data_IF_544069547082
#
_entry.id   IF_544069547082
#
_cell.length_a   1.000
_cell.length_b   1.000
_cell.length_c   1.000
_cell.angle_alpha   90.00
_cell.angle_beta   90.00
_cell.angle_gamma   90.00
#
_symmetry.space_group_name_H-M   'P 1'
#
loop_
_entity.id
_entity.type
_entity.pdbx_description
1 polymer ?
#
# COMPACT_ATOMS: atom_id res chain seq x y z
N UNK A 1 15.53 10.83 -8.64
CA UNK A 1 15.78 10.29 -10.16
C UNK A 1 14.08 10.03 -10.44
N UNK A 2 13.49 10.43 -11.71
CA UNK A 2 12.30 9.89 -11.96
C UNK A 2 12.28 8.81 -11.94
N UNK A 3 11.46 7.89 -11.31
CA UNK A 3 11.36 6.48 -11.22
C UNK A 3 10.27 5.83 -12.43
N UNK A 4 10.53 5.89 -13.80
CA UNK A 4 9.49 6.36 -14.79
C UNK A 4 9.15 4.38 -14.94
N UNK A 5 8.26 3.99 -14.18
CA UNK A 5 7.86 2.71 -13.85
C UNK A 5 6.03 2.56 -13.20
N UNK A 6 5.85 1.64 -13.47
CA UNK A 6 3.59 1.15 -13.13
C UNK A 6 3.98 0.68 -11.76
N UNK A 7 3.80 1.77 -10.89
CA UNK A 7 3.75 1.45 -9.47
C UNK A 7 3.09 0.24 -8.90
N UNK A 8 1.43 0.65 -9.56
CA UNK A 8 0.33 0.07 -8.84
C UNK A 8 -0.35 -0.31 -10.21
N UNK A 9 -0.99 -1.73 -10.72
CA UNK A 9 -2.13 -1.70 -11.59
C UNK A 9 -3.37 -2.64 -11.11
N UNK A 10 -4.62 -2.24 -11.71
CA UNK A 10 -5.50 -3.32 -11.48
C UNK A 10 -6.44 -3.82 -12.98
N UNK A 11 -6.31 -4.48 -13.15
CA UNK A 11 -7.56 -5.30 -14.48
C UNK A 11 -8.71 -5.25 -14.05
N UNK A 12 -9.19 -5.17 -14.72
CA UNK A 12 -11.01 -4.81 -14.84
C UNK A 12 -11.65 -5.98 -15.54
N UNK A 13 -13.03 -6.37 -15.38
CA UNK A 13 -14.06 -7.06 -15.94
C UNK A 13 -13.93 -7.06 -17.75
N UNK A 14 -13.67 -5.49 -17.91
CA UNK A 14 -13.54 -5.58 -19.43
C UNK A 14 -12.16 -5.44 -20.36
N UNK A 15 -11.32 -6.20 -19.14
CA UNK A 15 -10.26 -6.17 -20.28
C UNK A 15 -9.19 -5.33 -20.01
N UNK A 16 -9.52 -4.26 -19.47
CA UNK A 16 -8.37 -2.44 -19.75
C UNK A 16 -8.71 -2.72 -18.18
N UNK A 17 -7.03 -1.99 -18.16
CA UNK A 17 -5.83 -2.14 -16.74
C UNK A 17 -5.92 -0.54 -16.68
N UNK A 18 -6.27 -0.59 -15.19
CA UNK A 18 -5.77 1.27 -14.92
C UNK A 18 -4.46 0.71 -13.83
N UNK A 19 -3.73 1.69 -14.51
CA UNK A 19 -2.26 2.12 -13.46
C UNK A 19 -2.11 3.65 -13.20
N UNK A 20 -1.31 3.25 -11.77
CA UNK A 20 0.05 4.79 -11.76
C UNK A 20 0.96 4.67 -12.23
N UNK A 21 1.69 5.61 -12.97
CA UNK A 21 2.93 5.71 -13.45
C UNK A 21 3.40 6.79 -11.92
N UNK A 22 4.55 5.96 -11.24
CA UNK A 22 4.77 6.65 -10.00
C UNK A 22 5.14 7.83 -9.92
N UNK A 23 4.30 8.67 -9.04
CA UNK A 23 4.68 10.34 -9.06
C UNK A 23 4.30 11.06 -9.84
N UNK A 24 3.80 10.60 -11.16
CA UNK A 24 3.57 11.09 -12.51
C UNK A 24 1.68 11.19 -12.14
N UNK A 25 1.04 10.25 -12.07
CA UNK A 25 -0.45 10.30 -12.24
C UNK A 25 -0.87 8.58 -12.83
N UNK A 26 -2.42 8.93 -13.23
CA UNK A 26 -3.03 7.67 -13.29
C UNK A 26 -3.50 7.45 -14.39
N UNK A 27 -3.80 6.72 -15.11
CA UNK A 27 -4.38 6.35 -16.54
C UNK A 27 -5.08 4.85 -16.60
N UNK A 28 -5.41 5.05 -17.61
CA UNK A 28 -6.09 3.65 -18.42
C UNK A 28 -6.20 3.25 -19.82
N UNK A 29 -5.64 1.77 -19.90
CA UNK A 29 -5.70 1.35 -21.31
C UNK A 29 -6.50 0.39 -21.67
N UNK A 30 -7.14 0.21 -22.49
CA UNK A 30 -7.39 -0.82 -23.04
C UNK A 30 -7.03 -2.20 -23.57
N UNK A 31 -7.77 -3.45 -23.85
CA UNK A 31 -6.70 -4.43 -23.83
C UNK A 31 -6.02 -4.67 -24.82
N UNK A 32 -6.36 -3.32 -25.82
CA UNK A 32 -5.66 -3.22 -27.27
C UNK A 32 -4.41 -2.51 -26.77
N UNK A 33 -4.15 -2.03 -25.70
CA UNK A 33 -3.16 -0.67 -25.45
C UNK A 33 -3.01 0.42 -25.82
N UNK A 34 -4.81 1.13 -26.08
CA UNK A 34 -4.98 2.13 -26.48
C UNK A 34 -5.42 2.98 -24.91
N UNK A 35 -5.10 4.26 -24.91
CA UNK A 35 -5.10 4.97 -24.26
C UNK A 35 -6.90 5.65 -24.09
N UNK A 36 -7.68 5.18 -22.62
CA UNK A 36 -8.80 5.89 -22.46
C UNK A 36 -8.77 7.03 -22.37
N UNK A 37 -8.14 7.40 -20.91
CA UNK A 37 -8.06 8.39 -20.38
C UNK A 37 -6.59 8.39 -19.24
N UNK A 38 -5.67 9.61 -19.23
CA UNK A 38 -4.40 9.69 -18.49
C UNK A 38 -5.01 11.32 -17.51
N UNK A 39 -4.72 11.36 -16.51
CA UNK A 39 -4.27 11.80 -15.44
C UNK A 39 -3.32 12.33 -14.21
N UNK A 40 -2.79 13.51 -14.65
CA UNK A 40 -1.67 13.68 -14.29
C UNK A 40 -2.15 14.78 -12.99
N UNK A 41 -1.74 13.63 -11.58
CA UNK A 41 -2.58 14.28 -10.30
C UNK A 41 -1.39 13.95 -9.52
N UNK A 42 -0.20 13.48 -9.70
CA UNK A 42 0.71 13.27 -8.78
C UNK A 42 0.30 11.79 -8.05
N UNK A 43 -0.56 11.18 -9.06
CA UNK A 43 -1.14 9.61 -7.96
C UNK A 43 0.41 9.03 -7.86
N UNK A 44 0.20 7.67 -6.77
CA UNK A 44 1.91 7.46 -6.50
C UNK A 44 1.05 5.68 -5.42
N UNK A 45 2.42 4.95 -5.50
CA UNK A 45 1.69 3.68 -5.21
C UNK A 45 0.52 3.04 -4.93
N UNK A 46 -0.63 3.70 -4.66
CA UNK A 46 -1.75 2.71 -4.37
C UNK A 46 -2.86 3.23 -5.09
N UNK A 47 -4.10 2.22 -5.50
CA UNK A 47 -5.45 2.50 -5.80
C UNK A 47 -6.56 1.96 -5.05
N UNK A 48 -7.72 2.16 -5.04
CA UNK A 48 -8.66 1.25 -4.58
C UNK A 48 -9.84 1.91 -5.30
N UNK A 49 -10.90 1.05 -6.47
CA UNK A 49 -11.85 0.89 -7.24
C UNK A 49 -12.83 0.55 -6.33
N UNK A 50 -14.26 1.33 -6.06
CA UNK A 50 -15.38 0.89 -5.24
C UNK A 50 -16.23 0.20 -6.11
N UNK A 51 -17.02 -0.38 -5.65
CA UNK A 51 -18.24 -1.20 -6.46
C UNK A 51 -18.87 -0.35 -7.58
N UNK A 52 -19.26 1.21 -7.61
CA UNK A 52 -19.61 1.78 -8.44
C UNK A 52 -18.79 2.30 -9.32
N UNK A 53 -17.25 1.38 -9.22
CA UNK A 53 -15.89 2.35 -9.92
C UNK A 53 -15.48 3.26 -9.75
N UNK A 54 -16.07 3.82 -9.12
CA UNK A 54 -15.30 5.35 -8.38
C UNK A 54 -13.59 4.58 -8.10
N UNK A 55 -12.95 5.74 -8.43
CA UNK A 55 -11.18 5.52 -7.83
C UNK A 55 -11.01 6.10 -6.98
N UNK A 56 -10.22 5.97 -5.82
CA UNK A 56 -9.40 6.28 -5.14
C UNK A 56 -8.53 6.04 -4.99
N UNK A 57 -7.51 7.66 -5.21
CA UNK A 57 -6.51 7.41 -5.34
C UNK A 57 -4.92 8.10 -4.43
N UNK A 58 -4.37 7.61 -4.08
CA UNK A 58 -3.02 8.21 -3.31
C UNK A 58 -2.52 9.17 -4.16
N UNK A 59 -2.35 10.49 -3.97
CA UNK A 59 -1.86 11.45 -4.52
C UNK A 59 -0.65 11.97 -3.72
N UNK A 60 0.20 13.28 -4.29
CA UNK A 60 0.93 13.88 -3.82
C UNK A 60 1.44 14.89 -4.23
N UNK A 61 2.05 15.98 -3.97
CA UNK A 61 2.14 17.31 -3.96
C UNK A 61 3.21 17.74 -3.41
N UNK A 62 4.53 18.26 -3.61
CA UNK A 62 5.35 18.72 -3.00
C UNK A 62 5.16 20.56 -2.68
N UNK A 63 5.18 21.11 -1.35
CA UNK A 63 4.87 22.54 -1.53
C UNK A 63 5.42 23.01 0.22
N UNK A 64 4.87 24.42 0.37
CA UNK A 64 5.36 25.06 2.22
C UNK A 64 4.02 24.98 2.65
N UNK A 65 4.45 24.05 3.91
CA UNK A 65 3.37 23.45 5.36
C UNK A 65 4.10 24.21 5.97
N UNK A 66 4.37 25.40 6.52
CA UNK A 66 5.47 26.08 7.41
C UNK A 66 5.57 25.79 8.85
N UNK A 67 4.34 25.49 9.24
CA UNK A 67 3.47 24.85 10.36
C UNK A 67 3.88 23.29 10.80
N UNK A 68 4.50 22.78 9.50
CA UNK A 68 4.53 21.44 9.78
C UNK A 68 6.16 20.90 9.26
N UNK A 69 6.89 21.79 8.70
CA UNK A 69 8.13 21.97 8.14
C UNK A 69 8.80 23.02 8.03
N UNK A 70 9.68 24.07 9.42
CA UNK A 70 10.26 24.96 9.08
C UNK A 70 11.73 24.89 8.11
N UNK A 71 11.87 23.60 7.34
CA UNK A 71 13.22 22.95 7.01
C UNK A 71 13.08 23.66 4.80
N UNK A 72 11.83 23.75 4.59
CA UNK A 72 11.72 23.33 3.05
C UNK A 72 9.92 23.03 3.29
N UNK A 73 10.06 22.57 1.75
CA UNK A 73 9.10 22.25 1.05
C UNK A 73 8.20 20.95 1.81
N UNK A 74 7.25 20.21 2.38
CA UNK A 74 7.27 18.99 2.51
C UNK A 74 6.42 18.20 1.27
N UNK A 75 6.34 17.10 0.83
CA UNK A 75 5.25 16.18 0.33
C UNK A 75 4.25 15.68 0.72
N UNK A 76 3.12 16.31 0.97
CA UNK A 76 2.01 16.32 1.45
C UNK A 76 0.95 15.37 0.83
N UNK A 77 0.88 14.11 1.28
CA UNK A 77 -0.34 13.08 0.79
C UNK A 77 -1.36 13.26 1.04
N UNK A 78 -1.98 12.93 0.05
CA UNK A 78 -3.90 13.62 -0.39
C UNK A 78 -4.39 12.33 -0.83
N UNK A 79 -5.75 12.07 -0.63
CA UNK A 79 -6.71 11.29 -1.42
C UNK A 79 -7.24 12.15 -2.42
N UNK A 80 -7.75 11.50 -3.57
CA UNK A 80 -8.37 11.71 -4.92
C UNK A 80 -9.00 11.17 -5.10
N UNK A 81 -10.37 11.63 -5.59
CA UNK A 81 -11.51 10.51 -6.17
C UNK A 81 -11.57 11.30 -7.80
N UNK A 82 -11.54 10.01 -8.38
CA UNK A 82 -11.47 9.75 -9.88
C UNK A 82 -12.93 9.64 -10.09
N UNK A 83 -13.26 10.08 -11.36
CA UNK A 83 -14.48 9.46 -12.34
C UNK A 83 -13.49 8.32 -13.24
N UNK A 84 -14.71 7.02 -13.21
CA UNK A 84 -13.62 5.82 -13.56
C UNK A 84 -14.04 5.86 -15.00
N UNK A 85 -14.91 6.66 -15.53
CA UNK A 85 -15.04 6.35 -17.02
C UNK A 85 -14.32 8.13 -18.35
N UNK A 86 -14.27 9.33 -17.38
CA UNK A 86 -13.16 10.23 -17.97
C UNK A 86 -11.61 9.85 -17.61
N UNK A 87 -11.72 9.74 -15.72
CA UNK A 87 -10.24 9.87 -15.14
C UNK A 87 -10.78 11.06 -14.52
N UNK A 88 -11.30 12.27 -14.52
CA UNK A 88 -11.50 13.38 -14.25
C UNK A 88 -11.41 13.38 -12.46
N UNK A 89 -10.50 14.51 -11.84
CA UNK A 89 -10.74 14.35 -10.60
C UNK A 89 -11.95 15.25 -10.11
N UNK A 90 -12.76 14.60 -9.49
CA UNK A 90 -13.96 15.13 -8.56
C UNK A 90 -13.43 16.24 -7.47
N UNK A 91 -12.59 15.68 -6.54
CA UNK A 91 -12.34 16.00 -5.26
C UNK A 91 -10.76 15.51 -4.37
N UNK A 92 -10.51 16.20 -3.86
CA UNK A 92 -9.43 15.51 -3.45
C UNK A 92 -9.38 16.58 -1.87
N UNK A 93 -8.36 15.70 -0.72
CA UNK A 93 -8.74 16.60 0.29
C UNK A 93 -7.19 15.69 1.18
N UNK A 94 -6.21 16.51 1.78
CA UNK A 94 -5.35 16.14 2.20
C UNK A 94 -5.25 15.20 3.56
N UNK A 95 -4.46 14.41 3.66
CA UNK A 95 -4.65 13.10 4.45
C UNK A 95 -3.89 14.09 6.02
N UNK A 96 -3.06 15.01 5.53
CA UNK A 96 -2.43 15.55 6.96
C UNK A 96 -3.62 16.30 7.46
N UNK A 97 -4.43 16.88 7.06
CA UNK A 97 -5.73 17.43 7.17
C UNK A 97 -6.81 16.79 8.04
N UNK A 98 -6.44 15.77 7.41
CA UNK A 98 -7.48 14.34 8.00
C UNK A 98 -7.03 13.74 9.38
N UNK A 99 -5.90 13.92 9.52
CA UNK A 99 -5.09 13.54 10.86
C UNK A 99 -5.74 14.65 11.96
N UNK A 100 -5.15 16.14 11.56
CA UNK A 100 -5.51 17.33 12.39
C UNK A 100 -6.94 17.36 13.02
N UNK A 101 -7.76 16.62 12.08
CA UNK A 101 -9.43 16.71 12.65
C UNK A 101 -9.45 15.57 12.75
N UNK A 102 -9.32 14.22 13.18
CA UNK A 102 -9.38 13.25 13.82
C UNK A 102 -9.43 13.21 15.54
N UNK A 103 -9.38 12.26 16.38
CA UNK A 103 -9.50 12.56 18.03
C UNK A 103 -7.87 12.28 18.27
N UNK A 104 -6.73 11.75 17.10
CA UNK A 104 -5.40 11.30 17.43
C UNK A 104 -4.69 12.13 16.62
N UNK A 105 -4.22 13.09 17.83
CA UNK A 105 -2.97 14.20 16.96
C UNK A 105 -1.70 14.02 16.89
N UNK A 106 -1.39 12.65 17.69
CA UNK A 106 -0.13 12.31 17.88
C UNK A 106 0.79 11.80 16.51
N UNK A 107 0.25 11.93 15.41
CA UNK A 107 1.28 11.74 14.13
C UNK A 107 2.54 12.14 14.13
N UNK A 108 2.75 13.95 14.82
CA UNK A 108 3.96 14.08 14.97
C UNK A 108 4.85 13.65 15.94
N UNK A 109 4.72 12.68 16.98
CA UNK A 109 5.29 11.80 17.85
C UNK A 109 5.92 10.83 16.95
N UNK A 110 5.08 10.05 16.30
CA UNK A 110 5.41 8.77 15.41
C UNK A 110 6.40 9.35 14.66
N UNK A 111 5.96 10.63 14.00
CA UNK A 111 7.22 11.02 12.93
C UNK A 111 8.52 11.61 13.74
N UNK A 112 8.72 12.13 14.83
CA UNK A 112 9.80 12.41 15.19
C UNK A 112 10.47 11.37 15.59
N UNK A 113 10.19 10.30 16.23
CA UNK A 113 10.52 9.08 16.69
C UNK A 113 10.73 8.12 15.58
N UNK A 114 10.41 8.10 13.98
CA UNK A 114 10.91 7.67 12.85
C UNK A 114 12.34 8.46 12.58
N UNK A 115 12.73 9.76 12.64
CA UNK A 115 13.62 10.45 12.69
C UNK A 115 15.05 10.67 13.49
N UNK A 116 14.60 9.26 14.90
CA UNK A 116 15.20 9.32 15.57
C UNK A 116 15.88 8.13 15.71
N UNK A 117 15.17 7.33 14.26
CA UNK A 117 16.65 5.89 14.59
C UNK A 117 17.77 6.51 13.81
N UNK A 118 18.56 5.09 14.21
CA UNK A 118 19.78 5.06 13.25
C UNK A 118 19.55 4.64 12.17
N UNK A 119 19.75 5.84 10.43
CA UNK A 119 19.58 5.56 9.76
C UNK A 119 18.85 5.67 8.75
N UNK A 120 17.75 6.55 9.69
CA UNK A 120 16.35 7.21 9.19
C UNK A 120 16.83 8.46 7.57
N UNK A 121 17.84 8.65 8.18
CA UNK A 121 18.32 9.69 6.91
C UNK A 121 18.63 9.02 5.47
N UNK A 122 19.35 7.74 5.53
CA UNK A 122 19.07 7.03 4.15
C UNK A 122 17.86 6.57 3.70
N UNK A 123 16.72 6.47 4.30
CA UNK A 123 15.63 6.30 4.19
C UNK A 123 14.76 8.31 3.13
N UNK A 124 15.51 8.96 3.97
CA UNK A 124 15.40 10.15 3.70
C UNK A 124 15.35 10.65 1.85
N UNK A 125 14.65 10.74 1.32
CA UNK A 125 14.78 11.70 0.12
C UNK A 125 15.68 12.27 0.11
N UNK A 126 16.50 13.35 -1.01
CA UNK A 126 17.29 14.26 -1.01
C UNK A 126 16.09 15.96 -1.29
N UNK A 127 15.02 15.42 -1.10
CA UNK A 127 13.77 16.69 -1.43
C UNK A 127 13.04 17.29 -0.60
N UNK A 128 11.87 17.25 -0.82
CA UNK A 128 10.83 17.73 0.28
C UNK A 128 10.59 16.61 0.88
N UNK A 129 10.03 17.15 2.23
CA UNK A 129 10.27 16.18 3.42
C UNK A 129 8.95 15.20 3.28
N UNK A 130 8.91 13.75 3.63
CA UNK A 130 8.42 13.17 2.91
C UNK A 130 7.52 12.17 4.06
N UNK A 131 6.68 13.37 4.70
CA UNK A 131 6.11 12.89 6.09
C UNK A 131 5.51 11.47 6.53
N UNK A 132 4.57 11.55 5.54
CA UNK A 132 3.82 10.13 6.11
C UNK A 132 3.88 9.18 5.13
N UNK A 133 4.17 9.43 3.98
CA UNK A 133 4.80 8.01 2.86
C UNK A 133 3.71 7.47 2.84
N UNK A 134 2.44 7.58 2.57
CA UNK A 134 1.45 6.94 2.31
C UNK A 134 1.25 5.95 1.20
N UNK A 135 1.31 4.60 1.45
CA UNK A 135 1.58 3.17 0.81
C UNK A 135 0.63 2.38 0.20
N UNK A 136 -0.26 2.41 0.67
CA UNK A 136 -1.59 1.86 0.54
C UNK A 136 -2.86 2.46 0.88
N UNK A 137 -4.03 1.97 -0.34
CA UNK A 137 -5.35 2.23 0.39
C UNK A 137 -6.01 1.35 -0.24
N UNK A 138 -7.30 0.88 0.86
CA UNK A 138 -8.11 0.03 0.55
C UNK A 138 -9.73 0.26 1.49
N UNK A 139 -10.97 -0.03 0.85
CA UNK A 139 -11.90 0.66 0.99
C UNK A 139 -12.72 -0.64 1.56
N UNK A 140 -12.76 -0.46 3.20
CA UNK A 140 -13.35 -1.16 4.42
C UNK A 140 -15.23 -1.64 4.07
N UNK A 141 -15.13 -2.99 4.07
CA UNK A 141 -16.54 -3.05 4.06
C UNK A 141 -17.00 -3.36 5.36
N UNK A 142 -18.08 -4.45 5.66
CA UNK A 142 -18.47 -4.59 7.00
C UNK A 142 -17.80 -5.77 7.75
N UNK A 143 -16.77 -6.14 6.79
CA UNK A 143 -16.42 -7.16 8.02
C UNK A 143 -15.95 -6.51 9.52
N UNK A 144 -15.74 -5.25 9.40
CA UNK A 144 -14.77 -4.60 11.65
C UNK A 144 -15.72 -3.83 11.37
N UNK A 145 -17.46 -3.90 11.40
CA UNK A 145 -18.00 -2.97 11.69
C UNK A 145 -18.42 -3.03 13.59
N UNK A 146 -18.15 -3.89 13.92
CA UNK A 146 -17.56 -3.56 15.34
C UNK A 146 -16.37 -3.34 15.93
N UNK A 147 -15.78 -2.57 15.48
CA UNK A 147 -14.22 -1.59 15.58
C UNK A 147 -14.96 -0.19 15.96
N UNK A 148 -14.79 0.09 16.84
CA UNK A 148 -15.28 1.70 16.90
C UNK A 148 -15.03 2.89 16.17
N UNK A 149 -15.38 3.48 15.17
CA UNK A 149 -14.92 4.26 14.16
C UNK A 149 -15.51 3.57 13.03
N UNK A 150 -14.98 2.43 12.74
CA UNK A 150 -14.94 1.87 11.41
C UNK A 150 -16.30 1.47 10.99
N UNK A 151 -16.50 2.05 9.25
CA UNK A 151 -18.10 1.83 8.32
C UNK A 151 -17.12 1.34 7.38
N UNK A 152 -17.73 0.87 6.40
CA UNK A 152 -18.45 0.92 4.99
C UNK A 152 -18.23 2.09 3.95
N UNK A 153 -17.00 1.72 3.39
CA UNK A 153 -16.59 3.09 2.61
C UNK A 153 -15.56 3.65 3.14
N UNK A 154 -15.28 3.60 4.96
CA UNK A 154 -14.28 3.92 4.89
C UNK A 154 -12.33 3.68 4.32
N UNK A 155 -11.66 4.22 4.43
CA UNK A 155 -10.42 4.24 3.95
C UNK A 155 -9.20 3.62 4.90
N UNK A 156 -8.59 2.43 4.33
CA UNK A 156 -7.76 1.97 5.51
C UNK A 156 -6.42 2.29 4.61
N UNK A 157 -5.49 3.18 5.59
CA UNK A 157 -4.28 3.93 4.69
C UNK A 157 -3.14 2.99 5.52
N UNK A 158 -1.90 2.91 5.22
CA UNK A 158 -0.85 2.75 5.77
C UNK A 158 0.07 4.46 5.65
N UNK A 159 1.18 4.68 6.50
CA UNK A 159 1.36 5.14 6.52
C UNK A 159 3.19 4.74 6.64
N UNK A 160 4.12 4.89 6.08
CA UNK A 160 5.58 4.17 5.82
C UNK A 160 6.18 4.69 7.25
N UNK A 161 5.92 5.99 7.20
CA UNK A 161 7.50 6.60 7.48
C UNK A 161 6.73 6.97 9.32
N UNK A 162 5.81 6.63 9.16
CA UNK A 162 4.97 6.70 10.87
C UNK A 162 4.66 5.17 11.78
N UNK A 163 5.23 4.63 10.71
CA UNK A 163 4.57 2.88 11.12
C UNK A 163 3.56 2.79 11.76
N UNK A 164 2.51 3.39 10.82
CA UNK A 164 1.29 3.65 11.39
C UNK A 164 0.52 3.29 10.18
N UNK A 165 -0.74 2.66 10.64
CA UNK A 165 -2.07 2.06 9.49
C UNK A 165 -3.02 2.90 10.45
N UNK A 166 -4.00 3.80 9.70
CA UNK A 166 -5.12 4.20 9.87
C UNK A 166 -6.86 4.42 9.55
N UNK A 167 -7.89 4.84 9.76
CA UNK A 167 -8.78 4.26 8.77
C UNK A 167 -9.20 5.69 8.92
N UNK A 168 -9.61 6.46 7.72
CA UNK A 168 -10.34 7.48 7.26
C UNK A 168 -11.78 7.50 6.90
N UNK A 169 -12.18 8.11 7.27
CA UNK A 169 -13.88 8.46 6.90
C UNK A 169 -13.57 9.69 5.87
N UNK A 170 -13.94 9.47 4.46
CA UNK A 170 -13.89 10.17 3.58
C UNK A 170 -14.91 11.36 3.35
N UNK A 171 -16.43 11.08 3.78
CA UNK A 171 -17.38 12.30 3.83
C UNK A 171 -16.83 13.52 5.23
N UNK A 172 -16.18 12.92 6.17
CA UNK A 172 -15.35 13.77 7.33
C UNK A 172 -14.94 14.65 6.65
N UNK A 173 -13.84 13.79 6.18
CA UNK A 173 -12.02 13.91 5.86
C UNK A 173 -11.36 14.09 7.11
N UNK A 174 -11.61 13.00 7.88
CA UNK A 174 -10.88 12.70 9.36
C UNK A 174 -10.35 11.78 9.59
N UNK A 175 -9.46 11.08 10.16
CA UNK A 175 -8.97 10.06 10.61
C UNK A 175 -9.97 9.90 11.97
N UNK A 176 -10.46 8.56 12.26
CA UNK A 176 -11.30 7.65 13.03
C UNK A 176 -10.51 6.80 13.70
N UNK A 177 -9.97 5.88 13.27
CA UNK A 177 -8.90 5.46 14.34
C UNK A 177 -7.48 5.43 13.46
N UNK A 178 -6.37 5.24 14.29
CA UNK A 178 -5.11 5.24 13.48
C UNK A 178 -4.20 3.97 15.12
N UNK A 179 -3.16 3.44 14.60
CA UNK A 179 -2.37 2.92 15.47
C UNK A 179 -0.79 2.64 14.79
N UNK A 180 0.01 3.17 15.92
CA UNK A 180 1.42 3.28 15.18
C UNK A 180 2.07 2.39 16.46
N UNK A 181 3.17 1.53 15.60
CA UNK A 181 4.33 1.26 16.25
C UNK A 181 4.40 -0.26 16.16
N UNK A 182 2.95 -0.99 15.84
CA UNK A 182 2.86 -2.38 15.82
C UNK A 182 3.31 -3.19 14.88
N UNK A 183 3.70 -2.65 13.57
CA UNK A 183 4.49 -3.13 12.84
C UNK A 183 5.95 -2.08 12.19
N UNK A 184 6.46 -1.89 11.42
CA UNK A 184 7.63 -0.71 11.21
C UNK A 184 7.60 -0.87 9.78
N UNK A 185 7.97 0.44 8.65
CA UNK A 185 8.30 0.57 7.48
C UNK A 185 6.85 -0.11 7.09
N UNK A 186 5.75 -0.48 7.70
CA UNK A 186 4.42 -1.73 6.53
C UNK A 186 4.34 -1.26 5.12
N UNK A 187 3.55 -2.10 4.62
CA UNK A 187 2.93 -2.07 3.52
C UNK A 187 1.72 -2.99 3.39
N UNK A 188 0.66 -2.69 2.80
CA UNK A 188 -0.37 -3.58 2.22
C UNK A 188 -1.38 -3.85 3.08
N UNK A 189 -1.57 -3.10 3.99
CA UNK A 189 -2.92 -3.91 4.96
C UNK A 189 -4.01 -3.98 4.63
N UNK A 190 -4.54 -4.77 4.59
CA UNK A 190 -5.88 -5.60 3.71
C UNK A 190 -6.97 -5.74 5.22
N UNK A 191 -7.97 -5.83 4.86
CA UNK A 191 -9.10 -7.17 5.82
C UNK A 191 -8.87 -8.37 5.28
N UNK A 192 -8.92 -9.07 6.01
CA UNK A 192 -9.17 -10.54 5.91
C UNK A 192 -10.54 -10.86 6.74
N UNK A 193 -10.96 -11.94 5.85
CA UNK A 193 -12.96 -12.11 6.44
C UNK A 193 -13.23 -12.55 7.90
N UNK A 194 -12.19 -12.98 8.46
CA UNK A 194 -11.98 -13.04 9.84
C UNK A 194 -12.09 -12.05 11.06
N UNK A 195 -11.78 -10.93 10.02
CA UNK A 195 -11.65 -9.58 11.30
C UNK A 195 -10.45 -9.33 11.59
N UNK A 196 -9.51 -9.44 10.68
CA UNK A 196 -7.98 -9.02 11.19
C UNK A 196 -7.76 -8.17 9.78
N UNK A 197 -6.06 -7.47 9.56
CA UNK A 197 -5.34 -7.05 8.94
C UNK A 197 -4.28 -7.40 8.38
N UNK A 198 -4.60 -8.38 7.84
CA UNK A 198 -3.48 -8.42 6.98
C UNK A 198 -2.16 -7.51 6.75
N UNK A 199 -1.30 -7.67 6.92
CA UNK A 199 -0.04 -6.31 6.77
C UNK A 199 1.47 -7.14 6.74
N UNK A 200 2.11 -6.61 5.53
CA UNK A 200 3.29 -6.48 5.35
C UNK A 200 4.52 -6.24 5.95
N UNK A 201 4.71 -6.19 7.48
CA UNK A 201 5.70 -5.48 8.01
C UNK A 201 6.96 -6.04 7.50
N UNK A 202 8.13 -4.76 6.93
CA UNK A 202 9.03 -4.52 6.61
C UNK A 202 10.30 -5.61 7.78
N UNK A 203 10.20 -5.17 8.85
CA UNK A 203 11.15 -4.90 9.79
C UNK A 203 12.27 -4.21 9.62
N UNK A 204 12.29 -2.96 9.12
CA UNK A 204 14.11 -2.97 9.35
C UNK A 204 14.86 -3.01 10.54
N UNK A 205 16.01 -2.38 10.36
CA UNK A 205 17.03 -2.19 11.22
C UNK A 205 16.49 -2.69 12.78
N UNK A 206 17.11 -3.52 13.64
CA UNK A 206 17.90 -3.75 13.20
C UNK A 206 17.68 -5.54 12.88
N UNK A 207 16.71 -5.56 12.94
CA UNK A 207 15.82 -7.30 12.46
C UNK A 207 16.11 -7.26 11.29
N UNK A 208 15.61 -6.91 10.22
CA UNK A 208 15.84 -7.00 8.78
C UNK A 208 15.29 -8.75 8.33
N UNK A 209 13.97 -8.90 8.81
CA UNK A 209 13.31 -10.03 8.52
C UNK A 209 12.00 -9.54 8.23
N UNK A 210 11.44 -9.50 6.90
CA UNK A 210 9.97 -8.94 6.84
C UNK A 210 9.22 -10.36 7.36
N UNK A 211 7.88 -9.84 7.90
CA UNK A 211 7.02 -10.98 8.29
C UNK A 211 5.89 -10.49 7.62
N UNK A 212 4.76 -11.50 7.39
CA UNK A 212 3.07 -10.97 7.21
C UNK A 212 2.70 -11.35 8.55
N UNK A 213 1.52 -10.47 8.62
CA UNK A 213 1.36 -10.31 10.52
C UNK A 213 -0.18 -10.30 10.21
N UNK A 214 -1.49 -10.99 11.14
CA UNK A 214 -2.24 -10.65 11.34
C UNK A 214 -2.73 -9.83 12.63
N UNK A 215 -2.94 -8.45 12.25
CA UNK A 215 -3.39 -7.59 13.34
C UNK A 215 -4.87 -7.55 13.71
N UNK A 216 -5.43 -7.81 15.03
CA UNK A 216 -6.94 -7.22 15.59
C UNK A 216 -6.70 -6.25 15.74
N UNK A 217 -7.33 -4.92 15.31
CA UNK A 217 -7.63 -4.09 15.42
C UNK A 217 -8.38 -3.17 16.55
N UNK A 218 -8.92 -4.15 17.43
CA UNK A 218 -9.57 -4.32 18.38
C UNK A 218 -9.13 -4.31 19.98
N UNK A 219 -7.71 -5.12 19.66
CA UNK A 219 -7.06 -4.87 20.41
C UNK A 219 -5.24 -5.27 20.48
N UNK A 220 -4.98 -4.70 19.24
CA UNK A 220 -3.49 -4.23 18.62
C UNK A 220 -2.65 -5.75 18.67
N UNK A 221 -3.56 -6.91 18.80
CA UNK A 221 -2.99 -8.32 18.98
C UNK A 221 -2.33 -8.58 17.40
N UNK A 222 -0.92 -8.89 17.33
CA UNK A 222 -0.82 -9.86 16.44
C UNK A 222 -1.55 -11.12 16.42
N UNK A 223 -2.55 -11.98 15.82
CA UNK A 223 -2.76 -13.09 15.66
C UNK A 223 -1.85 -14.23 15.12
N UNK A 224 -1.19 -14.40 13.97
CA UNK A 224 -0.28 -14.86 13.53
C UNK A 224 0.49 -14.14 12.91
N UNK A 225 2.09 -14.49 12.82
CA UNK A 225 2.53 -14.42 11.37
C UNK A 225 3.09 -15.15 10.63
N UNK A 226 3.98 -15.09 9.36
CA UNK A 226 4.55 -15.93 9.19
C UNK A 226 5.96 -14.99 8.42
N UNK A 227 7.15 -15.27 8.95
CA UNK A 227 8.28 -14.61 8.34
C UNK A 227 9.45 -15.55 7.26
N UNK A 228 8.76 -16.28 6.64
CA UNK A 228 10.29 -17.40 5.62
C UNK A 228 10.09 -18.51 6.18
N UNK A 229 11.18 -19.45 6.26
CA UNK A 229 11.62 -20.40 6.68
C UNK A 229 13.18 -20.14 7.00
N UNK A 230 14.20 -21.51 7.98
CA UNK A 230 15.01 -21.23 7.49
C UNK A 230 15.83 -21.37 6.05
N UNK A 231 15.39 -21.87 5.31
CA UNK A 231 15.73 -22.09 4.32
C UNK A 231 15.37 -21.49 3.23
N UNK A 232 14.24 -20.49 3.12
CA UNK A 232 13.97 -19.57 2.73
C UNK A 232 13.20 -18.22 3.29
N UNK A 233 13.95 -17.96 4.21
CA UNK A 233 13.80 -16.48 4.72
C UNK A 233 13.29 -15.23 4.13
N UNK A 234 12.41 -14.36 4.73
CA UNK A 234 11.20 -13.13 3.82
C UNK A 234 12.29 -11.85 4.60
N UNK A 235 12.69 -11.13 3.16
CA UNK A 235 12.90 -9.90 3.59
C UNK A 235 12.87 -9.26 2.52
N UNK A 236 12.17 -8.23 2.63
CA UNK A 236 12.30 -6.55 1.66
C UNK A 236 12.41 -5.96 2.10
N UNK A 237 13.20 -4.69 2.27
CA UNK A 237 14.14 -3.69 2.77
C UNK A 237 13.04 -2.79 2.70
N UNK A 238 12.11 -2.03 1.69
CA UNK A 238 11.25 -1.85 1.52
C UNK A 238 9.80 -2.25 0.48
N UNK A 239 8.87 -1.99 0.34
CA UNK A 239 7.62 -2.34 -0.41
C UNK A 239 7.33 -3.65 0.13
N UNK A 240 6.27 -4.48 -0.72
CA UNK A 240 6.12 -5.65 -0.53
C UNK A 240 4.27 -5.81 -0.62
N UNK A 241 4.04 -6.73 -0.87
CA UNK A 241 2.43 -6.60 -0.80
C UNK A 241 2.10 -8.25 -0.07
N UNK A 242 0.96 -8.35 0.44
CA UNK A 242 0.64 -10.28 0.97
C UNK A 242 -1.57 -9.85 0.46
N UNK A 243 -2.17 -10.84 -0.35
CA UNK A 243 -3.12 -10.81 -0.38
C UNK A 243 -3.77 -12.51 0.52
N UNK A 244 -4.54 -12.63 1.24
CA UNK A 244 -5.37 -13.87 1.60
C UNK A 244 -6.00 -14.04 0.22
N UNK A 245 -6.12 -15.40 0.39
CA UNK A 245 -6.67 -16.06 -1.35
C UNK A 245 -7.75 -17.03 -0.84
N UNK A 246 -8.82 -16.93 -1.83
CA UNK A 246 -9.77 -18.02 -1.18
C UNK A 246 -9.97 -18.93 -0.74
N UNK A 247 -8.81 -20.29 -1.07
CA UNK A 247 -8.19 -21.06 -0.37
C UNK A 247 -7.32 -21.45 0.93
N UNK A 248 -7.33 -20.40 1.74
CA UNK A 248 -6.71 -19.81 2.63
C UNK A 248 -4.98 -19.84 2.43
N UNK A 249 -4.85 -19.85 1.31
CA UNK A 249 -3.35 -19.32 1.20
C UNK A 249 -2.96 -17.98 1.43
N UNK A 250 -1.64 -17.57 1.19
CA UNK A 250 -1.32 -16.18 1.41
C UNK A 250 -0.39 -15.86 -0.27
N UNK A 251 -1.19 -14.93 -1.02
CA UNK A 251 0.33 -14.57 -1.72
C UNK A 251 1.07 -13.56 -0.91
N UNK A 252 2.34 -13.77 -1.44
CA UNK A 252 3.12 -13.18 -0.87
C UNK A 252 4.09 -12.12 -1.51
N UNK A 253 4.26 -11.09 -2.00
CA UNK A 253 5.54 -10.30 -2.56
C UNK A 253 6.76 -9.69 -2.22
N UNK A 254 7.65 -10.26 -1.79
CA UNK A 254 9.08 -9.81 -1.88
C UNK A 254 9.90 -9.21 -2.80
N UNK A 255 9.36 -7.71 -2.29
CA UNK A 255 9.58 -6.55 -3.42
C UNK A 255 11.05 -7.12 -3.96
N UNK A 256 11.70 -6.64 -3.23
CA UNK A 256 13.63 -6.53 -3.40
C UNK A 256 14.70 -7.77 -3.67
N UNK A 257 13.77 -8.79 -3.30
CA UNK A 257 14.20 -9.98 -4.07
C UNK A 257 13.59 -10.69 -5.55
N UNK A 258 12.58 -9.51 -6.21
CA UNK A 258 11.85 -10.12 -7.24
C UNK A 258 11.33 -11.39 -7.43
N UNK A 259 10.75 -11.47 -6.19
CA UNK A 259 10.34 -13.01 -5.78
C UNK A 259 8.89 -12.81 -5.16
N UNK A 260 8.01 -13.89 -5.75
CA UNK A 260 6.60 -14.29 -5.35
C UNK A 260 6.16 -15.53 -4.39
N UNK A 261 5.92 -16.02 -2.99
CA UNK A 261 5.52 -17.05 -3.11
C UNK A 261 4.11 -17.26 -2.45
N UNK A 262 3.39 -17.82 -2.89
CA UNK A 262 2.04 -18.77 -2.56
C UNK A 262 2.18 -19.61 -0.93
N UNK A 263 1.94 -18.90 0.21
CA UNK A 263 2.14 -19.83 1.33
C UNK A 263 0.81 -20.88 2.16
N UNK A 264 1.02 -21.84 2.17
CA UNK A 264 -0.41 -22.39 2.82
C UNK A 264 -0.65 -22.33 4.24
N UNK A 265 -1.46 -22.52 4.64
CA UNK A 265 -2.29 -22.34 5.99
C UNK A 265 -0.67 -22.77 7.26
N UNK A 266 -0.48 -24.27 6.76
CA UNK A 266 0.76 -24.72 7.60
C UNK A 266 1.63 -24.07 7.49
N UNK A 267 2.33 -22.89 6.90
CA UNK A 267 3.41 -22.19 6.83
C UNK A 267 4.35 -22.79 5.54
N UNK A 268 3.93 -23.63 4.83
CA UNK A 268 4.50 -24.53 3.49
C UNK A 268 4.98 -23.42 2.22
N UNK A 269 5.82 -23.30 1.70
CA UNK A 269 5.48 -22.26 0.06
C UNK A 269 5.07 -23.33 -0.96
N UNK A 270 3.86 -23.19 -1.54
CA UNK A 270 2.97 -24.51 -2.43
C UNK A 270 3.70 -24.16 -3.65
N UNK A 271 4.12 -22.78 -4.22
CA UNK A 271 4.21 -22.23 -5.11
C UNK A 271 4.96 -20.80 -5.10
N UNK A 272 6.12 -20.78 -6.15
CA UNK A 272 7.33 -19.54 -5.86
C UNK A 272 7.45 -19.16 -7.79
N UNK A 273 7.88 -17.66 -7.71
CA UNK A 273 8.23 -17.14 -8.83
C UNK A 273 9.11 -16.00 -8.55
N UNK A 274 9.95 -16.49 -9.29
CA UNK A 274 11.31 -15.45 -9.20
C UNK A 274 11.75 -14.34 -10.83
N UNK A 275 11.88 -13.55 -10.19
CA UNK A 275 11.88 -12.76 -11.83
C UNK A 275 13.19 -12.98 -12.61
N UNK A 276 13.09 -13.56 -13.95
CA UNK A 276 14.51 -14.02 -14.28
C UNK A 276 14.95 -13.00 -14.65
N UNK A 277 14.56 -11.61 -14.89
CA UNK A 277 15.64 -10.50 -14.94
C UNK A 277 16.79 -9.58 -13.87
N UNK A 278 17.38 -10.69 -14.01
CA UNK A 278 19.11 -10.43 -13.34
C UNK A 278 20.14 -9.99 -13.79
N UNK A 279 21.15 -9.08 -13.25
CA UNK A 279 22.22 -8.70 -13.97
C UNK A 279 23.02 -8.57 -12.60
N UNK A 280 24.82 -8.10 -12.99
CA UNK A 280 25.95 -8.37 -12.24
C UNK A 280 26.63 -9.66 -12.67
N UNK A 281 27.74 -9.58 -12.22
CA UNK A 281 28.21 -11.30 -12.06
C UNK A 281 28.06 -12.31 -11.78
N UNK A 282 27.31 -12.34 -10.51
CA UNK A 282 26.46 -13.02 -9.22
C UNK A 282 24.85 -12.98 -9.51
N UNK A 283 24.60 -12.07 -10.51
CA UNK A 283 22.97 -11.69 -10.44
C UNK A 283 22.15 -11.12 -9.54
N UNK A 284 23.36 -10.30 -8.91
CA UNK A 284 23.22 -9.18 -7.97
C UNK A 284 22.03 -8.02 -7.63
N UNK A 285 22.08 -7.67 -9.28
CA UNK A 285 21.26 -7.15 -9.68
C UNK A 285 19.76 -7.23 -9.87
N UNK A 286 19.01 -7.57 -8.88
CA UNK A 286 17.22 -7.91 -9.32
C UNK A 286 16.31 -7.19 -9.79
N UNK A 287 15.81 -7.37 -10.90
CA UNK A 287 14.53 -6.19 -11.44
C UNK A 287 13.49 -6.64 -10.20
N UNK A 288 13.11 -5.59 -9.37
CA UNK A 288 12.29 -5.70 -8.36
C UNK A 288 11.11 -5.80 -8.94
N UNK A 289 9.77 -6.37 -8.06
CA UNK A 289 8.19 -6.86 -7.90
C UNK A 289 7.65 -6.16 -7.29
N UNK A 290 7.10 -5.33 -7.92
CA UNK A 290 6.71 -4.09 -6.67
C UNK A 290 5.03 -4.79 -6.32
N UNK A 291 4.16 -5.73 -7.16
CA UNK A 291 3.21 -6.37 -6.50
C UNK A 291 2.76 -7.39 -8.22
N UNK A 292 1.83 -8.37 -7.32
CA UNK A 292 1.26 -9.60 -7.83
C UNK A 292 0.00 -10.13 -7.22
N UNK A 293 -0.96 -9.83 -7.98
CA UNK A 293 -2.58 -9.74 -7.92
C UNK A 293 -2.92 -11.24 -8.33
N UNK A 294 -3.48 -12.62 -7.58
CA UNK A 294 -3.95 -13.60 -7.76
C UNK A 294 -5.53 -12.84 -8.07
N UNK A 295 -5.46 -13.21 -9.47
CA UNK A 295 -6.89 -13.26 -10.12
C UNK A 295 -8.05 -14.56 -9.66
N UNK A 296 -9.17 -14.38 -9.21
CA UNK A 296 -10.04 -15.73 -9.06
C UNK A 296 -10.40 -15.87 -10.58
N UNK A 297 -10.65 -17.52 -10.17
CA UNK A 297 -11.44 -17.96 -11.59
C UNK A 297 -12.50 -17.64 -11.81
N UNK A 298 -12.80 -17.31 -12.87
CA UNK A 298 -14.08 -17.00 -13.35
C UNK A 298 -14.67 -15.45 -12.73
N UNK A 299 -13.48 -14.41 -11.76
CA UNK A 299 -14.10 -13.66 -11.71
C UNK A 299 -14.15 -12.42 -12.71
N UNK A 300 -13.55 -12.85 -14.12
CA UNK A 300 -13.24 -12.68 -15.22
C UNK A 300 -13.69 -13.25 -16.63
N UNK A 301 -14.92 -13.44 -17.12
CA UNK A 301 -15.70 -14.17 -17.80
C UNK A 301 -14.24 -14.08 -18.83
N UNK A 302 -13.59 -13.55 -19.78
CA UNK A 302 -12.58 -13.52 -20.97
C UNK A 302 -11.84 -14.06 -20.37
N UNK A 303 -11.24 -14.50 -19.21
CA UNK A 303 -10.46 -15.37 -19.15
C UNK A 303 -10.63 -16.93 -18.84
N UNK A 304 -12.07 -17.44 -18.71
CA UNK A 304 -12.47 -18.53 -18.57
C UNK A 304 -12.02 -19.43 -19.85
N UNK A 305 -11.51 -18.69 -21.26
CA UNK A 305 -11.41 -19.49 -22.75
C UNK A 305 -9.85 -19.25 -22.61
N UNK A 306 -8.72 -19.19 -21.96
CA UNK A 306 -7.10 -19.45 -22.26
C UNK A 306 -6.37 -20.43 -21.66
#
# INVERSE_FOLDING_TARGET
IATDYWRAARLLPDGSVIAIFEGLGIFRVDSDSRVRWAQRNGAHHDFAIAPDGTIWALVRDAHLVPRVSARGPILEDSIAVLDPRTGEEKRRFSLLEAFERGPEQDWTQAYYAFWKREGAIDLADSGPDDIFHTNSIEILDDTLADVPGFRPGNLLVSMRNLDMIAVVDPERESVVWSRAGLTTLQHDPSVTPDGALLVFDNQWQPLQRSRVVWLDPRDDSVRREWAGTEASPLYSHSCGTSQLLANGNVLVVETDQGRVLEVAPDDAIVWEFRNPHRAGEHGEYIASVFGMTRVPRGSLDWLAGS
#
